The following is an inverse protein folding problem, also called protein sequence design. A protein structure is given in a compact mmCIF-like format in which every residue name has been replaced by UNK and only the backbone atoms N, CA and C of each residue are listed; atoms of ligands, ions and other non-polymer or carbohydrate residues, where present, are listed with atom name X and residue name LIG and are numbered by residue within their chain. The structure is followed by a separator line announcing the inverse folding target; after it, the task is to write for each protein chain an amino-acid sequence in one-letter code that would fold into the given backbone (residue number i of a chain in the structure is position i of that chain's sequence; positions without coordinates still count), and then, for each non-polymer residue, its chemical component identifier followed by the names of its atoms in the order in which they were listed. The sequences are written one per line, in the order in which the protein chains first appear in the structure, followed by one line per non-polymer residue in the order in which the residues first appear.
data_IF_751033638836
#
_entry.id   IF_751033638836
#
_cell.length_a   1.000
_cell.length_b   1.000
_cell.length_c   1.000
_cell.angle_alpha   90.00
_cell.angle_beta   90.00
_cell.angle_gamma   90.00
#
_symmetry.space_group_name_H-M   'P 1'
#
loop_
_entity.id
_entity.type
_entity.pdbx_description
1 polymer ?
#
# COMPACT_ATOMS: atom_id res chain seq x y z
N UNK A 1 -9.41 -23.33 0.50
CA UNK A 1 -10.73 -22.49 0.99
C UNK A 1 -10.57 -20.86 0.64
N UNK A 2 -11.71 -20.49 0.90
CA UNK A 2 -12.20 -18.94 0.26
C UNK A 2 -12.60 -17.69 1.26
N UNK A 3 -12.62 -16.72 1.15
CA UNK A 3 -13.31 -15.47 2.47
C UNK A 3 -14.17 -14.70 1.43
N UNK A 4 -15.61 -15.17 1.47
CA UNK A 4 -16.48 -14.07 0.51
C UNK A 4 -16.31 -12.56 1.44
N UNK A 5 -16.06 -11.91 0.06
CA UNK A 5 -15.82 -10.47 0.40
C UNK A 5 -17.32 -9.80 -0.24
N UNK A 6 -18.07 -9.00 0.63
CA UNK A 6 -19.30 -8.13 0.30
C UNK A 6 -18.62 -6.74 0.12
N UNK A 7 -18.18 -6.60 -0.99
CA UNK A 7 -17.42 -4.72 -0.83
C UNK A 7 -18.73 -3.97 -1.83
N UNK A 8 -18.79 -2.87 -0.88
CA UNK A 8 -19.91 -1.91 -1.49
C UNK A 8 -19.05 -1.73 -2.97
N UNK A 9 -17.62 -1.13 -2.83
CA UNK A 9 -17.32 -0.89 -4.45
C UNK A 9 -16.94 -1.89 -5.36
N UNK A 10 -16.72 -2.84 -4.99
CA UNK A 10 -16.25 -3.91 -6.06
C UNK A 10 -17.51 -4.93 -6.29
N UNK A 11 -18.83 -5.20 -5.41
CA UNK A 11 -19.57 -6.45 -5.33
C UNK A 11 -19.19 -7.40 -4.36
N UNK A 12 -19.50 -8.74 -4.53
CA UNK A 12 -19.20 -9.75 -4.25
C UNK A 12 -18.00 -10.50 -5.05
N UNK A 13 -17.08 -10.66 -4.12
CA UNK A 13 -16.24 -11.48 -4.24
C UNK A 13 -15.48 -12.50 -3.58
N UNK A 14 -14.41 -13.42 -4.25
CA UNK A 14 -14.18 -14.79 -3.16
C UNK A 14 -12.86 -14.45 -3.52
N UNK A 15 -12.08 -14.59 -2.10
CA UNK A 15 -10.49 -13.94 -2.00
C UNK A 15 -10.14 -15.74 -1.27
N UNK A 16 -9.25 -16.02 -2.21
CA UNK A 16 -8.43 -17.11 -1.31
C UNK A 16 -7.71 -17.14 -0.13
N UNK A 17 -8.01 -18.28 0.71
CA UNK A 17 -7.39 -18.13 2.03
C UNK A 17 -5.54 -17.61 1.74
N UNK A 18 -5.26 -17.73 0.79
CA UNK A 18 -3.67 -18.04 0.66
C UNK A 18 -3.26 -16.02 0.29
N UNK A 19 -4.84 -15.29 -0.59
CA UNK A 19 -4.48 -14.67 -0.71
C UNK A 19 -4.91 -13.06 0.33
N UNK A 20 -5.13 -13.61 2.04
CA UNK A 20 -5.71 -12.79 2.90
C UNK A 20 -4.18 -12.40 3.34
N UNK A 21 -4.04 -11.18 3.59
CA UNK A 21 -3.17 -10.41 4.40
C UNK A 21 -3.56 -10.32 5.90
N UNK A 22 -2.60 -10.92 6.97
CA UNK A 22 -2.96 -9.93 8.23
C UNK A 22 -1.88 -8.97 8.69
N UNK A 23 -2.57 -8.12 9.33
CA UNK A 23 -1.94 -6.65 9.76
C UNK A 23 -2.05 -6.85 11.32
N UNK A 24 -1.20 -7.46 12.17
CA UNK A 24 -1.65 -8.13 13.10
C UNK A 24 -1.28 -6.56 14.05
N UNK A 25 -1.01 -5.12 13.68
CA UNK A 25 -1.01 -4.18 14.25
C UNK A 25 -2.27 -3.29 13.66
N UNK A 26 -2.25 -3.73 12.12
CA UNK A 26 -3.02 -2.72 11.28
C UNK A 26 -3.10 -2.30 10.72
N UNK A 27 -3.49 -0.88 10.49
CA UNK A 27 -2.99 -0.29 9.22
C UNK A 27 -3.15 1.16 10.59
N UNK A 28 -1.93 2.55 10.30
CA UNK A 28 -2.09 3.63 10.62
C UNK A 28 -3.68 4.62 10.43
N UNK A 29 -4.39 4.55 11.25
CA UNK A 29 -5.64 5.32 10.86
C UNK A 29 -6.57 4.35 10.43
N UNK A 30 -6.44 3.31 10.29
CA UNK A 30 -7.72 2.57 9.95
C UNK A 30 -7.93 0.98 10.94
N UNK A 31 -9.21 0.98 10.72
CA UNK A 31 -9.31 0.03 11.49
C UNK A 31 -9.67 -1.63 10.70
N UNK A 32 -9.81 -2.66 11.23
CA UNK A 32 -9.25 -3.83 10.53
C UNK A 32 -7.93 -4.67 10.90
N UNK A 33 -7.95 -6.17 10.66
CA UNK A 33 -6.42 -6.70 10.33
C UNK A 33 -6.35 -7.91 9.35
N UNK A 34 -7.58 -8.01 8.57
CA UNK A 34 -7.63 -8.66 7.60
C UNK A 34 -7.66 -7.80 5.84
N UNK A 35 -6.66 -8.22 5.16
CA UNK A 35 -7.06 -7.27 3.77
C UNK A 35 -6.73 -8.16 2.82
N UNK A 36 -6.79 -7.80 1.63
CA UNK A 36 -6.53 -8.28 0.43
C UNK A 36 -6.22 -7.05 -0.54
N UNK A 37 -5.11 -7.54 -1.70
CA UNK A 37 -4.58 -6.77 -2.67
C UNK A 37 -5.65 -6.77 -3.89
N UNK A 38 -6.38 -6.35 -4.60
CA UNK A 38 -7.59 -6.08 -5.43
C UNK A 38 -6.81 -5.42 -6.48
N UNK A 39 -6.42 -5.86 -7.71
CA UNK A 39 -6.10 -5.43 -8.79
C UNK A 39 -6.72 -5.73 -10.20
N UNK A 40 -7.54 -4.69 -10.90
CA UNK A 40 -7.49 -4.79 -12.08
C UNK A 40 -7.19 -5.80 -13.60
N UNK A 41 -5.91 -6.03 -13.23
CA UNK A 41 -5.17 -6.32 -13.84
C UNK A 41 -3.52 -6.66 -13.26
N UNK A 42 -2.64 -7.36 -14.08
CA UNK A 42 -1.46 -7.67 -14.12
C UNK A 42 -1.07 -6.02 -13.91
N UNK A 43 -1.07 -5.03 -14.93
CA UNK A 43 -0.14 -4.04 -15.10
C UNK A 43 -0.79 -2.79 -14.68
N UNK A 44 -1.57 -2.87 -13.71
CA UNK A 44 -2.30 -1.93 -12.70
C UNK A 44 -1.76 -1.08 -12.57
N UNK A 45 -1.24 0.12 -11.84
CA UNK A 45 -0.38 0.96 -11.64
C UNK A 45 -0.85 1.14 -10.08
N UNK A 46 -1.95 0.85 -9.91
CA UNK A 46 -2.47 1.39 -8.76
C UNK A 46 -3.65 -0.06 -7.85
N UNK A 47 -3.80 -0.73 -6.69
CA UNK A 47 -4.19 -1.67 -6.67
C UNK A 47 -4.71 -1.28 -5.55
N UNK A 48 -5.71 -1.92 -5.10
CA UNK A 48 -6.71 -1.66 -3.96
C UNK A 48 -6.05 -2.62 -2.83
N UNK A 49 -6.22 -2.14 -1.68
CA UNK A 49 -5.85 -3.01 -0.12
C UNK A 49 -7.22 -3.04 0.16
N UNK A 50 -8.24 -3.60 0.07
CA UNK A 50 -9.65 -3.62 0.86
C UNK A 50 -9.51 -4.88 1.89
N UNK A 51 -10.44 -4.21 3.24
CA UNK A 51 -10.23 -4.85 4.21
C UNK A 51 -11.13 -5.77 4.02
N UNK A 52 -10.80 -6.78 4.62
CA UNK A 52 -12.16 -8.25 4.58
C UNK A 52 -12.84 -7.90 6.17
N UNK A 53 -12.62 -7.23 7.01
CA UNK A 53 -13.24 -6.56 8.17
C UNK A 53 -14.39 -5.98 7.64
N UNK A 54 -14.14 -4.60 6.98
CA UNK A 54 -15.18 -3.36 7.02
C UNK A 54 -15.37 -3.68 5.06
N UNK A 55 -16.48 -3.64 4.63
CA UNK A 55 -17.23 -3.94 3.53
C UNK A 55 -16.81 -2.61 2.39
N UNK A 56 -16.59 -1.67 3.35
CA UNK A 56 -16.66 -0.06 2.92
C UNK A 56 -15.01 0.65 2.69
N UNK A 57 -14.29 -0.47 3.33
CA UNK A 57 -12.61 -0.02 3.37
C UNK A 57 -11.75 -0.62 2.27
N UNK A 58 -11.73 0.72 1.65
CA UNK A 58 -10.80 0.22 0.38
C UNK A 58 -9.63 1.50 0.50
N UNK A 59 -8.44 1.07 0.58
CA UNK A 59 -6.95 1.99 0.17
C UNK A 59 -6.49 1.98 -1.43
N UNK A 60 -6.42 3.11 -1.59
CA UNK A 60 -5.42 3.14 -3.17
C UNK A 60 -3.79 2.32 -3.05
N UNK A 61 -3.27 1.72 -2.82
CA UNK A 61 -1.53 1.94 -2.76
C UNK A 61 -1.12 1.29 -4.24
N UNK A 62 0.27 1.75 -3.85
CA UNK A 62 0.95 1.55 -5.37
C UNK A 62 2.36 1.09 -4.92
N UNK A 63 3.15 0.35 -5.97
CA UNK A 63 4.62 -0.07 -5.62
C UNK A 63 5.40 1.58 -6.33
N UNK A 64 5.76 2.00 -4.85
CA UNK A 64 6.41 3.43 -4.88
C UNK A 64 7.32 3.17 -6.12
N UNK A 65 8.73 2.40 -6.81
CA UNK A 65 9.42 2.58 -7.27
C UNK A 65 8.90 2.94 -8.82
N UNK A 66 7.88 2.72 -9.31
CA UNK A 66 6.76 3.17 -10.40
C UNK A 66 6.96 4.78 -10.97
N UNK A 67 6.87 5.51 -9.49
CA UNK A 67 6.68 6.55 -9.32
C UNK A 67 8.04 7.26 -8.96
N UNK A 68 9.20 6.82 -8.29
CA UNK A 68 10.04 7.37 -7.41
C UNK A 68 10.96 6.33 -7.62
N UNK A 69 11.87 6.30 -8.42
CA UNK A 69 13.12 6.01 -8.31
C UNK A 69 14.37 5.69 -7.41
N UNK A 70 14.21 6.57 -7.01
CA UNK A 70 14.95 6.80 -5.72
C UNK A 70 14.63 6.63 -4.16
N UNK A 71 13.54 5.81 -4.40
CA UNK A 71 12.83 5.36 -2.79
C UNK A 71 13.95 4.56 -2.34
N UNK A 72 13.81 4.66 -1.34
CA UNK A 72 14.52 3.33 -0.08
C UNK A 72 13.83 3.36 0.86
N UNK A 73 13.38 1.96 1.53
CA UNK A 73 13.50 2.17 2.71
C UNK A 73 14.01 1.55 4.35
N UNK A 74 14.29 2.62 5.11
CA UNK A 74 15.21 2.20 6.20
C UNK A 74 14.17 1.48 7.52
N UNK A 75 14.65 1.05 8.21
CA UNK A 75 13.57 1.29 9.52
C UNK A 75 14.68 1.28 10.52
N UNK A 76 13.87 1.21 11.87
CA UNK A 76 14.39 1.38 12.71
C UNK A 76 14.90 0.17 13.27
N UNK A 77 16.05 -0.65 14.27
CA UNK A 77 16.58 -1.35 14.82
C UNK A 77 15.36 -2.40 15.43
N UNK A 78 14.53 -1.50 16.15
CA UNK A 78 13.52 -2.20 17.04
C UNK A 78 12.32 -2.13 16.07
N UNK A 79 11.67 -0.98 14.68
CA UNK A 79 10.80 -1.84 14.05
C UNK A 79 11.51 -3.38 13.01
N UNK A 80 12.49 -3.15 13.03
CA UNK A 80 12.99 -4.50 11.70
C UNK A 80 12.77 -5.75 13.05
N UNK A 81 13.22 -5.78 13.91
CA UNK A 81 13.46 -6.64 15.21
C UNK A 81 11.82 -7.16 15.59
N UNK A 82 10.67 -5.89 15.73
CA UNK A 82 9.31 -6.36 15.74
C UNK A 82 8.44 -6.93 15.23
N UNK A 83 9.35 -6.66 13.62
CA UNK A 83 8.15 -6.98 11.98
C UNK A 83 8.68 -8.50 11.54
N UNK A 84 10.24 -8.42 11.88
CA UNK A 84 10.70 -10.32 11.92
C UNK A 84 10.88 -10.20 10.98
N UNK A 85 11.05 -9.23 9.45
CA UNK A 85 11.44 -9.42 8.41
C UNK A 85 12.49 -9.33 7.92
N UNK A 86 13.12 -10.76 7.40
CA UNK A 86 14.82 -10.79 6.93
C UNK A 86 15.18 -11.03 5.77
N UNK A 87 14.04 -10.98 4.67
CA UNK A 87 14.47 -11.32 3.46
C UNK A 87 13.87 -9.90 2.75
N UNK A 88 14.22 -9.58 2.19
CA UNK A 88 14.14 -8.01 1.61
C UNK A 88 13.09 -8.82 0.05
N UNK A 89 13.71 -9.78 -0.70
CA UNK A 89 13.64 -10.62 -1.82
C UNK A 89 11.92 -10.91 -1.92
N UNK A 90 11.98 -11.45 -0.69
CA UNK A 90 10.47 -11.79 -0.59
C UNK A 90 9.24 -10.96 0.42
N UNK A 91 9.69 -9.53 0.23
CA UNK A 91 8.93 -8.51 0.93
C UNK A 91 8.97 -7.53 -0.47
N UNK A 92 7.44 -7.42 -0.62
CA UNK A 92 6.74 -6.18 -1.21
C UNK A 92 6.57 -5.03 -0.42
N UNK A 93 6.69 -4.08 -1.13
CA UNK A 93 6.15 -2.80 -1.19
C UNK A 93 5.25 -2.22 -1.18
N UNK A 94 4.41 -1.47 -0.99
CA UNK A 94 3.51 -0.60 -1.24
C UNK A 94 3.32 0.84 -0.38
N UNK A 95 2.83 2.19 -0.99
CA UNK A 95 2.69 3.17 -0.07
C UNK A 95 0.97 3.36 -0.63
N UNK A 96 0.32 4.29 0.35
CA UNK A 96 -0.74 4.62 -0.20
C UNK A 96 -0.97 5.61 -0.58
N UNK A 97 -1.87 5.54 -1.76
CA UNK A 97 -1.98 6.75 -2.68
C UNK A 97 -3.58 7.78 -2.14
N UNK A 98 -3.60 8.83 -2.52
CA UNK A 98 -4.34 9.45 -2.11
C UNK A 98 -5.17 10.32 -3.46
N UNK A 99 -6.05 10.46 -4.12
CA UNK A 99 -6.24 10.19 -5.19
C UNK A 99 -7.27 11.74 -5.08
N UNK A 100 -7.26 12.23 -6.12
CA UNK A 100 -7.90 13.72 -6.43
C UNK A 100 -8.41 14.62 -7.97
N UNK A 101 -9.44 14.92 -7.66
CA UNK A 101 -9.75 15.22 -8.83
C UNK A 101 -8.98 15.83 -9.99
N UNK A 102 -7.75 16.44 -9.71
CA UNK A 102 -6.70 16.67 -11.10
C UNK A 102 -5.51 16.01 -10.46
N UNK A 103 -4.94 15.30 -11.54
CA UNK A 103 -3.71 14.41 -11.47
C UNK A 103 -2.43 15.16 -10.78
N UNK A 104 -2.65 16.24 -10.65
CA UNK A 104 -1.27 16.55 -9.96
C UNK A 104 -1.78 17.02 -8.33
N UNK A 105 -2.54 16.67 -8.03
CA UNK A 105 -3.44 16.19 -6.58
C UNK A 105 -2.95 15.31 -5.76
N UNK A 106 -2.74 14.22 -7.15
CA UNK A 106 -2.51 12.77 -6.28
C UNK A 106 -1.60 12.49 -5.95
N UNK A 107 -1.66 12.26 -4.67
CA UNK A 107 0.20 12.28 -3.63
C UNK A 107 0.25 10.62 -3.17
N UNK A 108 1.22 10.43 -2.68
CA UNK A 108 1.51 9.05 -2.15
C UNK A 108 2.47 9.11 -0.49
N UNK A 109 1.98 8.31 0.31
CA UNK A 109 2.93 8.74 1.58
C UNK A 109 3.96 8.00 1.71
N UNK A 110 4.99 8.72 1.48
CA UNK A 110 6.13 7.68 1.39
C UNK A 110 7.21 7.38 2.74
N UNK A 111 6.22 8.06 3.52
CA UNK A 111 6.98 7.95 5.43
C UNK A 111 6.21 6.79 6.10
N UNK A 112 5.37 6.44 5.15
CA UNK A 112 4.70 4.96 6.03
C UNK A 112 4.10 3.89 5.50
N UNK A 113 5.51 3.37 4.60
CA UNK A 113 5.09 2.32 3.34
C UNK A 113 4.56 0.96 4.28
N UNK A 114 4.16 0.00 3.57
CA UNK A 114 3.37 -0.76 3.79
C UNK A 114 4.67 -2.01 3.31
N UNK A 115 4.82 -3.28 4.57
CA UNK A 115 5.27 -3.85 3.74
C UNK A 115 4.88 -5.51 3.65
N UNK A 116 4.85 -6.17 2.69
CA UNK A 116 3.95 -7.53 2.86
C UNK A 116 5.07 -8.60 2.74
N UNK A 117 5.13 -9.59 3.21
CA UNK A 117 5.70 -10.95 3.09
C UNK A 117 4.80 -11.93 3.74
N UNK A 118 4.95 -12.86 3.22
CA UNK A 118 4.38 -14.55 4.10
C UNK A 118 2.77 -14.00 4.46
N UNK A 119 2.24 -13.60 3.89
CA UNK A 119 0.71 -13.27 4.23
C UNK A 119 0.96 -12.26 5.66
N UNK A 120 2.21 -11.68 5.61
CA UNK A 120 1.49 -10.70 6.98
C UNK A 120 1.85 -9.21 6.21
N UNK A 121 1.60 -8.11 6.80
CA UNK A 121 1.54 -7.17 6.19
C UNK A 121 1.78 -5.83 7.97
N UNK A 122 2.84 -4.93 7.58
CA UNK A 122 2.83 -4.01 8.56
C UNK A 122 3.35 -2.76 7.67
N UNK A 123 2.81 -1.86 8.40
CA UNK A 123 3.22 0.00 8.42
C UNK A 123 3.84 0.39 8.93
N UNK A 124 5.08 0.72 8.36
CA UNK A 124 6.27 1.33 8.96
C UNK A 124 6.58 2.55 9.13
N UNK A 125 7.04 3.28 9.82
CA UNK A 125 8.07 4.61 9.53
C UNK A 125 9.28 4.49 8.90
N UNK A 126 9.01 4.87 7.91
CA UNK A 126 10.21 4.88 6.92
C UNK A 126 11.58 5.88 8.00
N UNK A 127 12.64 5.41 7.91
CA UNK A 127 13.85 6.36 8.56
C UNK A 127 14.47 7.21 7.28
N UNK A 128 14.66 6.90 6.08
CA UNK A 128 15.05 7.00 5.44
C UNK A 128 14.77 8.44 4.62
N UNK A 129 16.07 9.21 4.14
CA UNK A 129 16.24 11.32 3.82
C UNK A 129 14.89 11.38 4.04
N UNK A 130 14.69 11.66 3.51
CA UNK A 130 13.33 12.64 2.68
C UNK A 130 12.54 11.66 2.18
N UNK A 131 11.19 11.39 2.97
CA UNK A 131 10.10 10.78 2.36
C UNK A 131 8.72 11.26 3.21
N UNK A 132 8.36 12.47 2.40
CA UNK A 132 7.21 13.03 2.40
C UNK A 132 5.92 12.38 2.46
N UNK A 133 5.12 12.87 3.53
CA UNK A 133 4.01 12.37 3.92
C UNK A 133 2.87 11.99 2.68
N UNK A 134 3.40 13.06 1.82
CA UNK A 134 2.32 13.71 0.55
C UNK A 134 3.42 14.00 -0.62
N UNK A 135 3.76 13.21 -1.28
CA UNK A 135 4.29 13.28 -2.58
C UNK A 135 3.72 13.18 -3.61
N UNK A 136 4.26 14.27 -4.62
CA UNK A 136 3.11 14.29 -5.67
C UNK A 136 3.71 12.70 -6.60
N UNK A 137 2.43 12.37 -7.14
CA UNK A 137 2.83 10.85 -8.49
C UNK A 137 3.27 12.41 -9.79
N UNK A 138 2.37 12.79 -10.22
CA UNK A 138 2.11 13.94 -11.37
C UNK A 138 2.79 14.51 -11.45
N UNK A 139 3.07 15.55 -10.51
CA UNK A 139 3.82 17.01 -11.05
C UNK A 139 4.97 17.19 -11.74
N UNK A 140 5.63 16.33 -11.86
CA UNK A 140 6.83 16.84 -12.54
C UNK A 140 6.05 16.44 -13.93
N UNK A 141 5.59 15.31 -14.19
CA UNK A 141 4.85 15.17 -15.48
C UNK A 141 4.13 16.60 -16.27
N UNK A 142 3.56 17.02 -14.94
CA UNK A 142 2.47 18.14 -15.07
C UNK A 142 3.28 19.40 -15.33
N UNK A 143 4.32 19.65 -14.88
CA UNK A 143 5.39 20.66 -15.35
C UNK A 143 6.27 20.54 -16.57
N UNK A 144 6.67 19.35 -17.24
CA UNK A 144 6.86 19.13 -18.43
C UNK A 144 6.02 19.27 -19.55
N UNK A 145 4.74 18.57 -18.97
CA UNK A 145 3.92 19.07 -20.38
C UNK A 145 3.33 20.65 -20.67
N UNK A 146 3.61 20.98 -19.23
CA UNK A 146 3.19 22.66 -19.24
C UNK A 146 4.33 23.36 -20.10
N UNK A 147 5.82 22.91 -19.68
CA UNK A 147 6.69 23.51 -20.55
C UNK A 147 6.65 23.43 -21.98
#
# INVERSE_FOLDING_TARGET
MAVTLHSTRFGRLEVPADAVIEFPNGLIGLGGNRFALLARSEDSAFIWLHSLDDPELAVPVTNPWRFFGDFEVELSDEEAERIGITDADQTSVYVTVRAAEQLEDFHANLRAPILIAHGKGHQVINQAGECPMRAPLFAVLAKEAAA
#
